data_IF_319424882544
#
_entry.id   IF_319424882544
#
_cell.length_a   1.000
_cell.length_b   1.000
_cell.length_c   1.000
_cell.angle_alpha   90.00
_cell.angle_beta   90.00
_cell.angle_gamma   90.00
#
_symmetry.space_group_name_H-M   'P 1'
#
loop_
_entity.id
_entity.type
_entity.pdbx_description
1 polymer ?
#
# COMPACT_ATOMS: atom_id res chain seq x y z
N UNK A 1 -8.76 -17.56 -7.89
CA UNK A 1 -9.38 -16.99 -6.87
C UNK A 1 -10.31 -15.82 -7.50
N UNK A 2 -11.10 -14.96 -7.35
CA UNK A 2 -12.32 -14.11 -8.16
C UNK A 2 -11.07 -12.95 -8.68
N UNK A 3 -10.27 -12.32 -7.94
CA UNK A 3 -9.51 -11.05 -8.67
C UNK A 3 -8.50 -11.75 -9.85
N UNK A 4 -8.32 -13.11 -9.99
CA UNK A 4 -7.50 -13.82 -10.45
C UNK A 4 -8.07 -14.08 -12.01
N UNK A 5 -9.20 -14.25 -11.84
CA UNK A 5 -10.36 -14.81 -12.71
C UNK A 5 -10.99 -13.61 -13.36
N UNK A 6 -11.21 -12.43 -12.90
CA UNK A 6 -10.94 -11.35 -13.47
C UNK A 6 -9.86 -10.55 -14.40
N UNK A 7 -8.55 -10.85 -13.94
CA UNK A 7 -6.78 -10.28 -14.64
C UNK A 7 -7.73 -11.19 -15.99
N UNK A 8 -7.86 -12.20 -15.93
CA UNK A 8 -7.87 -13.40 -17.21
C UNK A 8 -8.87 -13.24 -17.71
N UNK A 9 -10.21 -12.50 -17.37
CA UNK A 9 -10.77 -12.28 -18.31
C UNK A 9 -10.62 -10.98 -19.43
N UNK A 10 -10.25 -9.97 -18.46
CA UNK A 10 -9.49 -8.90 -19.20
C UNK A 10 -8.69 -9.10 -20.38
N UNK A 11 -7.98 -10.00 -20.00
CA UNK A 11 -6.94 -10.71 -20.84
C UNK A 11 -7.13 -10.94 -22.35
N UNK A 12 -8.15 -11.96 -21.30
CA UNK A 12 -8.82 -12.34 -22.84
C UNK A 12 -9.60 -11.59 -23.69
N UNK A 13 -10.37 -11.09 -23.36
CA UNK A 13 -10.82 -9.87 -24.50
C UNK A 13 -9.93 -9.24 -25.49
N UNK A 14 -8.51 -9.28 -24.95
CA UNK A 14 -7.22 -8.55 -26.13
C UNK A 14 -7.45 -6.80 -26.07
N UNK A 15 -7.06 -6.42 -26.69
CA UNK A 15 -6.33 -5.36 -26.92
C UNK A 15 -5.56 -4.28 -25.17
N UNK A 16 -5.79 -3.16 -25.94
CA UNK A 16 -4.64 -1.73 -24.85
C UNK A 16 -5.30 -2.46 -23.48
N UNK A 17 -4.79 -3.09 -22.78
CA UNK A 17 -4.89 -3.03 -21.28
C UNK A 17 -3.82 -2.57 -19.98
N UNK A 18 -4.11 -1.77 -18.75
CA UNK A 18 -3.39 -2.13 -18.01
C UNK A 18 -4.18 -2.68 -16.62
N UNK A 19 -3.22 -3.62 -16.41
CA UNK A 19 -3.86 -4.32 -14.93
C UNK A 19 -2.75 -3.72 -13.37
N UNK A 20 -2.92 -3.04 -12.85
CA UNK A 20 -2.41 -2.71 -11.70
C UNK A 20 -2.50 -3.61 -10.59
N UNK A 21 -1.44 -4.35 -10.34
CA UNK A 21 -1.48 -5.44 -9.01
C UNK A 21 -0.68 -4.16 -7.60
N UNK A 22 -1.70 -3.98 -6.54
CA UNK A 22 -1.22 -3.29 -5.48
C UNK A 22 -1.78 -4.14 -4.54
N UNK A 23 -0.93 -3.62 -3.51
CA UNK A 23 -0.86 -4.14 -1.76
C UNK A 23 -1.24 -2.86 -0.78
N UNK A 24 -1.61 -3.71 0.51
CA UNK A 24 -1.87 -2.86 1.81
C UNK A 24 -2.33 -1.11 1.34
N UNK A 25 -2.82 -1.01 0.36
CA UNK A 25 -3.66 0.63 0.40
C UNK A 25 -4.46 0.94 1.54
N UNK A 26 -3.87 2.59 1.73
CA UNK A 26 -4.36 3.23 2.33
C UNK A 26 -4.98 4.75 2.14
N UNK A 27 -5.99 5.15 2.83
CA UNK A 27 -6.01 6.50 2.37
C UNK A 27 -6.48 7.53 3.72
N UNK A 28 -6.92 8.49 3.87
CA UNK A 28 -7.51 9.31 4.78
C UNK A 28 -8.98 9.39 4.68
N UNK A 29 -9.31 8.27 3.80
CA UNK A 29 -11.17 7.72 3.58
C UNK A 29 -11.22 6.43 3.84
N UNK A 30 -12.69 6.17 4.16
CA UNK A 30 -12.86 4.45 4.08
C UNK A 30 -12.59 3.92 5.41
N UNK A 31 -12.70 2.58 5.08
CA UNK A 31 -11.45 1.57 6.29
C UNK A 31 -10.59 0.89 5.50
N UNK A 32 -9.49 1.29 6.68
CA UNK A 32 -8.22 0.91 6.60
C UNK A 32 -7.25 0.86 7.40
N UNK A 33 -6.39 0.52 7.29
CA UNK A 33 -5.13 0.38 8.65
C UNK A 33 -4.61 1.58 8.82
N UNK A 34 -4.49 2.82 8.09
CA UNK A 34 -4.08 4.13 8.82
C UNK A 34 -5.20 4.78 9.47
N UNK A 35 -6.39 4.99 9.25
CA UNK A 35 -7.31 5.49 10.23
C UNK A 35 -7.82 4.26 11.86
N UNK A 36 -7.85 3.07 11.20
CA UNK A 36 -7.80 2.03 12.46
C UNK A 36 -6.92 2.17 13.53
N UNK A 37 -5.46 2.63 13.36
CA UNK A 37 -4.42 2.67 13.91
C UNK A 37 -5.01 4.32 14.37
N UNK A 38 -4.79 5.32 14.10
CA UNK A 38 -4.50 6.56 14.34
C UNK A 38 -6.06 6.87 15.43
N UNK A 39 -6.66 5.91 15.69
CA UNK A 39 -8.34 5.64 16.45
C UNK A 39 -7.92 4.87 17.36
N UNK A 40 -7.18 3.91 17.08
CA UNK A 40 -6.81 2.81 18.29
C UNK A 40 -5.47 3.40 19.02
N UNK A 41 -4.81 4.27 18.81
CA UNK A 41 -3.66 4.68 19.59
C UNK A 41 -4.17 5.95 20.18
N UNK A 42 -5.04 6.47 20.03
CA UNK A 42 -5.30 7.71 21.06
C UNK A 42 -6.45 7.03 21.68
N UNK A 43 -7.39 5.89 21.72
CA UNK A 43 -8.24 5.44 22.61
C UNK A 43 -7.42 4.30 23.41
N UNK A 44 -6.48 3.63 23.67
CA UNK A 44 -6.11 2.19 23.78
C UNK A 44 -4.77 2.90 24.59
N UNK A 45 -4.49 2.30 26.37
CA UNK A 45 -2.87 2.36 26.72
C UNK A 45 -2.31 1.38 25.79
N UNK A 46 -2.27 0.51 25.14
CA UNK A 46 -1.47 -0.40 24.56
C UNK A 46 -2.41 -1.12 23.61
N UNK A 47 -1.46 -1.22 22.15
CA UNK A 47 -1.97 -1.85 20.95
C UNK A 47 -0.64 -3.11 20.90
N UNK A 48 -1.18 -4.19 20.37
CA UNK A 48 -0.38 -5.27 19.84
C UNK A 48 -1.04 -5.13 18.16
N UNK A 49 0.65 -5.51 18.30
CA UNK A 49 0.69 -5.57 16.38
C UNK A 49 1.63 -6.40 15.59
N UNK A 50 1.13 -6.74 14.46
CA UNK A 50 2.08 -7.99 13.74
C UNK A 50 3.38 -7.45 13.09
N UNK A 51 4.29 -7.81 13.23
CA UNK A 51 5.91 -7.25 13.32
C UNK A 51 6.46 -8.32 12.42
N UNK A 52 5.87 -9.89 11.61
CA UNK A 52 6.32 -10.40 10.84
C UNK A 52 5.84 -10.64 9.79
N UNK A 53 5.01 -9.76 9.11
CA UNK A 53 4.52 -9.78 7.99
C UNK A 53 5.08 -8.27 7.58
N UNK A 54 5.50 -8.74 6.08
CA UNK A 54 6.58 -7.73 5.53
C UNK A 54 5.73 -7.41 4.01
N UNK A 55 5.88 -5.67 3.45
CA UNK A 55 5.29 -5.42 2.67
C UNK A 55 5.27 -3.74 2.30
N UNK A 56 4.62 -3.20 1.59
CA UNK A 56 5.37 -1.43 1.48
C UNK A 56 3.82 -1.10 1.54
N UNK A 57 3.37 -0.29 2.78
CA UNK A 57 1.86 0.28 2.54
C UNK A 57 1.98 1.20 1.43
N UNK A 58 0.75 1.66 1.05
CA UNK A 58 0.92 2.22 -0.52
C UNK A 58 -0.70 2.98 -0.38
N UNK A 59 -0.67 4.69 -0.53
CA UNK A 59 -1.69 5.74 -0.27
C UNK A 59 -2.31 5.38 -1.73
N UNK A 60 -3.61 5.29 -1.55
CA UNK A 60 -4.54 5.62 -3.05
C UNK A 60 -4.21 6.90 -3.33
N UNK A 61 -3.50 7.94 -2.98
CA UNK A 61 -3.21 9.21 -3.67
C UNK A 61 -2.35 9.08 -4.46
N UNK A 62 -0.83 8.22 -4.52
CA UNK A 62 0.01 8.14 -5.13
C UNK A 62 -0.24 7.07 -6.47
N UNK A 63 -1.57 5.96 -5.93
CA UNK A 63 -1.83 5.05 -7.22
C UNK A 63 -2.77 5.79 -7.64
N UNK A 64 -3.70 7.20 -7.71
CA UNK A 64 -4.04 7.89 -8.38
C UNK A 64 -3.38 8.56 -9.14
N UNK A 65 -2.31 9.48 -8.70
CA UNK A 65 -1.19 10.31 -9.16
C UNK A 65 -0.37 9.34 -10.68
N UNK A 66 -0.19 8.29 -10.79
CA UNK A 66 0.45 7.51 -11.41
C UNK A 66 -0.49 6.87 -11.79
N UNK A 67 -2.00 6.71 -12.02
CA UNK A 67 -2.81 6.00 -12.74
C UNK A 67 -2.82 7.38 -14.07
N UNK A 68 -2.86 8.72 -13.58
CA UNK A 68 -3.11 10.01 -14.44
C UNK A 68 -1.65 10.10 -14.91
N UNK A 69 -0.48 9.87 -14.92
CA UNK A 69 0.74 9.48 -15.29
C UNK A 69 0.80 8.40 -16.23
N UNK A 70 0.20 7.51 -16.27
CA UNK A 70 0.08 6.44 -17.59
C UNK A 70 -1.02 6.93 -18.42
N UNK A 71 -1.70 7.72 -18.16
CA UNK A 71 -2.27 7.84 -19.15
C UNK A 71 -2.31 9.11 -19.91
N UNK A 72 -2.00 10.32 -19.16
CA UNK A 72 -0.67 10.98 -20.18
C UNK A 72 -0.04 10.83 -20.96
N UNK A 73 0.97 9.62 -20.63
CA UNK A 73 2.04 8.97 -21.71
C UNK A 73 1.55 8.26 -22.68
N UNK A 74 0.16 7.50 -22.20
CA UNK A 74 -0.33 7.27 -23.27
C UNK A 74 -0.78 7.94 -25.09
N UNK A 75 -1.64 9.27 -23.97
CA UNK A 75 -2.19 9.95 -24.58
C UNK A 75 -1.26 10.83 -25.97
N UNK A 76 0.04 11.05 -25.27
CA UNK A 76 1.36 11.58 -25.64
C UNK A 76 1.93 10.45 -26.80
N UNK A 77 1.86 9.56 -26.97
CA UNK A 77 1.97 8.49 -27.91
C UNK A 77 3.31 7.69 -27.14
N UNK A 78 3.56 8.07 -25.71
CA UNK A 78 4.81 7.42 -25.00
C UNK A 78 4.53 6.16 -24.44
N UNK A 79 3.61 5.35 -24.72
CA UNK A 79 2.85 4.31 -24.00
C UNK A 79 3.81 2.93 -24.34
N UNK A 80 4.32 2.67 -22.67
CA UNK A 80 5.20 1.41 -22.65
C UNK A 80 4.48 -0.12 -23.46
N UNK A 81 4.29 -1.34 -22.72
CA UNK A 81 4.26 -2.66 -23.72
C UNK A 81 2.93 -2.53 -22.41
N UNK A 82 1.37 -3.16 -23.03
CA UNK A 82 0.04 -3.45 -22.64
C UNK A 82 0.69 -4.45 -21.39
N UNK A 83 0.11 -4.57 -20.10
CA UNK A 83 -0.62 -5.84 -20.01
C UNK A 83 -0.40 -5.55 -18.11
N UNK A 84 0.05 -6.70 -17.64
CA UNK A 84 -0.01 -6.67 -15.93
C UNK A 84 1.21 -6.13 -15.27
N UNK A 85 1.00 -5.44 -14.50
CA UNK A 85 2.18 -4.61 -13.51
C UNK A 85 2.11 -4.45 -12.09
N UNK A 86 3.14 -4.35 -11.48
CA UNK A 86 2.79 -4.09 -9.68
C UNK A 86 3.27 -2.69 -9.90
N UNK A 87 2.38 -2.30 -8.80
CA UNK A 87 1.95 -0.68 -8.11
C UNK A 87 2.08 -0.63 -6.44
N UNK A 88 3.22 -0.42 -6.26
CA UNK A 88 3.17 -0.06 -4.77
C UNK A 88 4.31 0.67 -4.49
N UNK A 89 4.39 1.73 -3.00
CA UNK A 89 5.59 2.73 -2.88
C UNK A 89 6.97 1.58 -2.97
N UNK A 90 7.84 2.59 -2.84
CA UNK A 90 9.18 2.16 -2.51
C UNK A 90 9.38 1.66 -0.87
N UNK A 91 10.63 0.95 -0.73
CA UNK A 91 10.66 0.47 0.40
C UNK A 91 9.54 -0.54 0.99
N UNK A 92 10.20 -0.88 2.14
CA UNK A 92 9.56 -2.11 2.88
C UNK A 92 9.16 -1.69 4.21
N UNK A 93 8.39 -2.15 4.81
CA UNK A 93 8.10 -2.67 6.52
C UNK A 93 6.69 -3.50 7.23
N UNK A 94 6.98 -3.53 8.34
CA UNK A 94 5.78 -4.36 9.20
C UNK A 94 4.83 -3.44 9.29
N UNK A 95 3.82 -4.39 9.07
CA UNK A 95 2.66 -3.36 10.29
C UNK A 95 3.11 -3.24 11.16
N UNK A 96 3.50 -3.47 12.00
CA UNK A 96 4.01 -2.96 13.59
C UNK A 96 4.80 -1.49 12.91
N UNK A 97 5.98 -1.88 12.26
CA UNK A 97 6.90 -0.65 11.90
C UNK A 97 5.82 0.44 10.92
N UNK A 98 4.68 -0.28 10.49
CA UNK A 98 3.87 0.84 9.62
C UNK A 98 3.13 2.07 11.00
N UNK A 99 2.58 0.69 11.85
CA UNK A 99 1.84 1.08 13.03
C UNK A 99 2.78 2.65 13.81
N UNK A 100 3.95 2.52 13.87
CA UNK A 100 5.09 3.15 14.61
C UNK A 100 5.47 4.71 14.21
N UNK A 101 5.21 4.58 12.82
CA UNK A 101 5.45 5.85 11.94
C UNK A 101 3.84 6.59 12.07
N UNK A 102 2.70 5.88 12.21
CA UNK A 102 1.55 6.50 12.39
C UNK A 102 1.50 7.27 13.91
N UNK A 103 1.96 6.52 14.91
CA UNK A 103 1.92 6.86 16.18
C UNK A 103 3.04 8.14 16.34
N UNK A 104 4.36 8.15 15.31
CA UNK A 104 5.29 9.15 15.38
C UNK A 104 4.74 10.58 14.90
N UNK A 105 3.91 10.59 14.21
CA UNK A 105 3.22 11.54 13.44
C UNK A 105 1.68 12.20 14.40
N UNK A 106 1.19 11.35 15.09
CA UNK A 106 0.62 11.43 16.21
C UNK A 106 1.06 12.52 17.69
N UNK A 107 2.13 11.91 17.76
CA UNK A 107 2.92 12.42 19.00
C UNK A 107 3.63 13.80 18.47
N UNK A 108 4.17 13.92 17.38
CA UNK A 108 4.94 15.16 17.16
C UNK A 108 3.67 16.33 16.81
N UNK A 109 2.08 16.29 17.06
CA UNK A 109 1.33 17.11 16.62
C UNK A 109 0.52 16.99 18.52
N UNK A 110 1.31 16.27 19.30
CA UNK A 110 1.10 16.21 20.75
C UNK A 110 -0.16 15.51 21.19
N UNK A 111 -0.63 14.50 19.94
CA UNK A 111 -1.62 13.97 20.89
C UNK A 111 -1.26 12.69 21.45
N UNK A 112 -2.19 12.19 22.18
CA UNK A 112 -1.66 10.85 23.26
C UNK A 112 -1.91 9.52 21.84
N UNK A 113 -0.69 8.08 22.73
CA UNK A 113 -0.66 7.47 21.76
C UNK A 113 -0.55 6.15 22.79
N UNK A 114 -1.45 5.44 22.09
CA UNK A 114 -0.56 4.18 22.86
C UNK A 114 0.54 3.49 22.46
N UNK A 115 1.14 2.76 23.23
CA UNK A 115 1.87 1.73 23.77
C UNK A 115 2.47 0.71 22.24
N UNK A 116 3.23 0.50 21.95
CA UNK A 116 2.87 -0.52 20.51
C UNK A 116 4.19 -1.69 21.04
N UNK A 117 3.53 -2.52 20.92
CA UNK A 117 3.77 -4.17 21.27
C UNK A 117 4.18 -4.98 20.33
N UNK A 118 5.11 -5.28 19.45
CA UNK A 118 5.38 -5.81 18.29
C UNK A 118 4.74 -7.47 18.72
N UNK A 119 4.03 -7.99 17.88
CA UNK A 119 4.08 -9.74 18.03
C UNK A 119 4.15 -10.54 16.51
N UNK A 120 4.05 -11.65 16.75
CA UNK A 120 4.06 -12.64 15.69
C UNK A 120 2.45 -12.87 15.35
N UNK A 121 2.64 -13.02 13.58
CA UNK A 121 1.21 -13.70 13.58
C UNK A 121 0.79 -14.36 14.18
N UNK A 122 1.13 -15.55 14.65
CA UNK A 122 0.72 -16.37 15.38
C UNK A 122 0.38 -16.33 16.56
N UNK A 123 0.36 -15.09 17.34
CA UNK A 123 -0.64 -14.77 18.57
C UNK A 123 -1.35 -14.00 17.91
N UNK A 124 -1.91 -13.37 17.00
CA UNK A 124 -2.62 -12.79 16.30
C UNK A 124 -3.64 -13.52 15.39
N UNK A 125 -4.65 -14.99 15.41
CA UNK A 125 -5.09 -15.67 14.50
C UNK A 125 -6.30 -15.03 13.75
N UNK A 126 -6.05 -14.87 12.57
CA UNK A 126 -6.79 -14.24 11.67
C UNK A 126 -7.70 -15.25 10.53
N UNK A 127 -8.80 -15.91 10.51
CA UNK A 127 -9.34 -16.75 9.37
C UNK A 127 -9.38 -16.44 8.02
N UNK A 128 -8.25 -15.61 7.56
CA UNK A 128 -7.58 -15.68 6.37
C UNK A 128 -5.60 -15.86 7.05
N UNK A 129 -5.12 -16.60 6.37
CA UNK A 129 -4.06 -16.83 5.91
C UNK A 129 -3.48 -15.61 5.33
N UNK A 130 -2.79 -14.71 5.91
CA UNK A 130 -1.72 -13.66 5.50
C UNK A 130 -0.36 -14.00 5.03
N UNK A 131 0.14 -13.89 3.40
CA UNK A 131 1.49 -14.58 3.66
C UNK A 131 2.57 -13.36 4.22
N UNK A 132 3.29 -13.49 5.26
CA UNK A 132 5.00 -13.24 5.46
C UNK A 132 5.19 -12.26 4.47
N UNK A 133 5.52 -12.44 3.13
CA UNK A 133 5.85 -11.40 2.45
C UNK A 133 5.00 -11.05 0.96
N UNK A 134 4.52 -9.40 1.59
CA UNK A 134 3.77 -8.68 0.22
C UNK A 134 4.54 -7.80 -0.44
N UNK A 135 5.42 -7.83 -0.48
CA UNK A 135 6.32 -6.90 -1.14
C UNK A 135 6.24 -7.20 -2.51
N UNK A 136 6.32 -6.03 -3.85
CA UNK A 136 5.90 -6.32 -4.97
C UNK A 136 6.91 -5.29 -5.84
N UNK A 137 7.21 -6.56 -6.62
CA UNK A 137 8.47 -5.81 -7.74
C UNK A 137 8.11 -4.48 -8.39
N UNK A 138 7.74 -3.49 -8.38
CA UNK A 138 7.42 -2.55 -8.88
C UNK A 138 8.80 -1.99 -10.78
N UNK A 139 9.74 -2.83 -10.67
CA UNK A 139 10.76 -2.36 -11.88
C UNK A 139 10.28 -2.42 -13.11
N UNK A 140 9.19 -3.91 -13.20
CA UNK A 140 8.87 -3.40 -14.80
C UNK A 140 7.75 -2.47 -15.28
N UNK A 141 7.02 -1.37 -14.57
CA UNK A 141 6.75 -0.52 -14.71
C UNK A 141 7.09 0.64 -14.73
N UNK A 142 8.78 1.25 -14.08
CA UNK A 142 9.10 1.94 -14.53
C UNK A 142 10.04 1.44 -15.22
N UNK A 143 10.69 0.68 -15.77
CA UNK A 143 11.18 0.11 -17.23
C UNK A 143 10.64 0.74 -18.52
N UNK A 144 8.90 0.06 -18.52
CA UNK A 144 7.95 0.69 -19.88
C UNK A 144 7.66 1.62 -19.55
N UNK A 145 7.04 1.98 -18.81
CA UNK A 145 6.11 3.18 -18.20
C UNK A 145 6.73 4.44 -17.47
N UNK A 146 7.93 4.54 -17.19
CA UNK A 146 8.76 5.41 -16.36
C UNK A 146 8.10 5.70 -15.57
N UNK A 147 7.16 4.84 -14.60
CA UNK A 147 6.39 5.98 -13.68
C UNK A 147 7.01 4.47 -12.54
N UNK A 148 7.34 5.71 -11.28
CA UNK A 148 7.76 5.00 -9.85
C UNK A 148 6.85 5.56 -8.87
N UNK A 149 7.22 5.11 -8.04
CA UNK A 149 6.23 5.27 -6.35
C UNK A 149 7.31 6.18 -5.80
N UNK A 150 6.82 7.12 -4.66
CA UNK A 150 7.66 7.44 -3.96
C UNK A 150 8.02 6.19 -2.70
N UNK A 151 8.84 6.35 -2.07
CA UNK A 151 9.02 6.32 -0.45
C UNK A 151 7.80 5.74 0.20
N UNK A 152 7.25 4.75 0.97
CA UNK A 152 6.28 4.70 1.87
C UNK A 152 6.03 5.57 2.79
N UNK A 153 6.84 5.61 3.57
CA UNK A 153 7.17 6.70 4.55
C UNK A 153 6.93 8.51 4.25
N UNK A 154 7.30 8.64 3.04
CA UNK A 154 7.09 10.11 2.12
C UNK A 154 5.92 10.17 2.01
N UNK A 155 5.16 8.76 1.14
CA UNK A 155 3.64 9.14 0.63
C UNK A 155 3.23 9.00 2.03
N UNK A 156 3.49 8.41 3.24
CA UNK A 156 2.53 9.13 4.63
C UNK A 156 2.63 10.47 4.69
N UNK A 157 3.96 10.74 4.97
CA UNK A 157 3.87 12.36 5.30
C UNK A 157 3.21 13.22 4.56
N UNK A 158 3.05 13.04 3.08
CA UNK A 158 2.07 13.37 2.26
C UNK A 158 0.78 13.07 2.70
N UNK A 159 0.17 12.59 2.85
CA UNK A 159 -1.11 11.68 3.02
C UNK A 159 -1.86 12.47 4.48
N UNK A 160 -1.20 12.64 5.40
CA UNK A 160 -1.37 13.41 6.92
C UNK A 160 -1.50 14.64 6.90
N UNK A 161 -0.34 15.39 5.61
CA UNK A 161 -0.61 17.18 5.69
C UNK A 161 -1.40 17.43 4.79
#
# INVERSE_FOLDING_TARGET
>A
SSKLAGEQAITAVGGQHLILRTSWVYSQHGRNFLLTMQRLLQEKPQLRVVADQIGAPTWAGTIAASTLALFERWQAGDAGAWGTYHLSAQGETSWFGFAEAIAAQLKARGLPCAELIPISSSEYPTPAQRPANSRLDCSLLAQQWHVSQAHWLDALNDCLN
#
